data_IF_534512553659
#
_entry.id   IF_534512553659
#
_cell.length_a   1.000
_cell.length_b   1.000
_cell.length_c   1.000
_cell.angle_alpha   90.00
_cell.angle_beta   90.00
_cell.angle_gamma   90.00
#
_symmetry.space_group_name_H-M   'P 1'
#
loop_
_entity.id
_entity.type
_entity.pdbx_description
1 polymer ?
#
# COMPACT_ATOMS: atom_id res chain seq x y z
N UNK A 1 -27.06 15.11 -1.94
CA UNK A 1 -27.34 14.11 -1.57
C UNK A 1 -26.69 13.81 -0.33
N UNK A 2 -27.36 13.31 0.75
CA UNK A 2 -26.46 12.57 2.29
C UNK A 2 -25.53 11.30 1.40
N UNK A 3 -24.48 11.23 2.03
CA UNK A 3 -23.80 9.88 1.85
C UNK A 3 -24.59 8.81 2.89
N UNK A 4 -24.75 7.99 2.33
CA UNK A 4 -25.28 6.43 3.39
C UNK A 4 -24.65 6.58 4.66
N UNK A 5 -24.74 6.56 5.64
CA UNK A 5 -24.36 6.36 7.10
C UNK A 5 -24.39 4.83 7.56
N UNK A 6 -24.97 4.24 6.79
CA UNK A 6 -25.09 2.74 7.42
C UNK A 6 -24.69 1.71 6.63
N UNK A 7 -23.80 2.57 5.57
CA UNK A 7 -22.38 1.46 4.38
C UNK A 7 -21.43 1.89 4.70
N UNK A 8 -20.76 1.17 5.32
CA UNK A 8 -18.87 1.15 5.39
C UNK A 8 -18.26 1.97 4.26
N UNK A 9 -17.42 2.31 4.13
CA UNK A 9 -16.33 2.71 3.04
C UNK A 9 -15.52 1.72 3.09
N UNK A 10 -14.91 1.18 1.58
CA UNK A 10 -14.38 0.08 1.13
C UNK A 10 -13.51 0.79 0.07
N UNK A 11 -11.94 0.74 1.08
CA UNK A 11 -10.83 1.52 0.50
C UNK A 11 -10.18 0.58 -0.61
N UNK A 12 -9.69 0.92 -1.54
CA UNK A 12 -8.87 0.02 -2.58
C UNK A 12 -7.53 0.62 -2.51
N UNK A 13 -6.97 1.68 -1.93
CA UNK A 13 -5.63 2.33 -2.19
C UNK A 13 -4.84 2.79 -0.51
N UNK A 14 -5.11 1.59 0.69
CA UNK A 14 -4.58 1.86 2.06
C UNK A 14 -3.29 1.04 1.61
N UNK A 15 -2.33 1.52 2.85
CA UNK A 15 -0.94 0.94 3.11
C UNK A 15 -0.99 1.10 4.38
N UNK A 16 -0.59 -0.39 4.96
CA UNK A 16 -0.18 -0.10 6.71
C UNK A 16 1.32 0.63 6.66
N UNK A 17 1.57 1.52 7.57
CA UNK A 17 2.57 2.43 7.48
C UNK A 17 3.54 1.19 8.16
N UNK A 18 4.95 1.82 8.11
CA UNK A 18 5.96 1.37 9.00
C UNK A 18 7.05 2.28 9.80
N UNK A 19 8.06 1.65 10.12
CA UNK A 19 9.12 2.15 11.23
C UNK A 19 9.62 3.13 10.06
N UNK A 20 10.08 2.81 8.89
CA UNK A 20 10.84 3.25 8.20
C UNK A 20 10.66 3.07 6.50
N UNK A 21 9.71 4.34 5.49
CA UNK A 21 9.43 3.88 4.29
C UNK A 21 10.13 5.01 3.22
N UNK A 22 11.95 5.16 4.40
CA UNK A 22 12.74 6.06 3.00
C UNK A 22 13.18 4.97 2.03
N UNK A 23 13.03 3.75 1.98
CA UNK A 23 13.70 2.90 0.61
C UNK A 23 12.47 2.86 -0.04
N UNK A 24 11.39 3.18 -0.06
CA UNK A 24 10.42 3.16 -1.19
C UNK A 24 10.49 3.87 -2.17
N UNK A 25 11.75 4.74 -2.24
CA UNK A 25 11.60 5.64 -3.56
C UNK A 25 12.84 5.29 -4.13
N UNK A 26 13.91 4.66 -3.15
CA UNK A 26 15.04 4.24 -4.21
C UNK A 26 15.13 3.84 -5.05
N UNK A 27 14.59 2.77 -5.38
CA UNK A 27 14.48 2.32 -6.67
C UNK A 27 13.64 3.34 -7.76
N UNK A 28 13.56 4.57 -7.67
CA UNK A 28 13.07 5.38 -8.52
C UNK A 28 13.74 6.43 -8.78
N UNK A 29 14.68 6.82 -7.68
CA UNK A 29 15.87 7.77 -7.72
C UNK A 29 16.12 7.39 -8.96
N UNK A 30 16.92 6.76 -9.50
CA UNK A 30 18.26 6.50 -11.17
C UNK A 30 16.95 7.27 -12.19
N UNK A 31 15.40 6.85 -12.22
CA UNK A 31 14.75 7.17 -13.00
C UNK A 31 14.40 8.43 -13.03
N UNK A 32 14.13 9.19 -12.06
CA UNK A 32 14.16 10.87 -12.00
C UNK A 32 15.50 11.67 -12.73
N UNK A 33 14.97 12.20 -13.79
CA UNK A 33 15.56 12.97 -15.01
C UNK A 33 16.18 14.37 -14.08
N UNK A 34 15.44 15.38 -13.46
CA UNK A 34 15.21 16.05 -12.66
C UNK A 34 16.63 16.03 -11.18
N UNK A 35 17.21 17.08 -11.21
CA UNK A 35 17.74 17.47 -10.43
C UNK A 35 17.60 17.76 -8.81
N UNK A 36 16.49 18.43 -8.72
CA UNK A 36 15.67 18.78 -7.56
C UNK A 36 14.89 17.17 -6.89
N UNK A 37 14.63 16.69 -7.59
CA UNK A 37 14.02 15.21 -7.34
C UNK A 37 15.55 14.23 -6.57
N UNK A 38 16.53 14.90 -7.05
CA UNK A 38 17.59 14.23 -6.13
C UNK A 38 18.13 14.67 -5.26
N UNK A 39 18.69 16.09 -5.30
CA UNK A 39 19.32 16.36 -3.59
C UNK A 39 18.03 17.21 -3.02
N UNK A 40 16.54 17.25 -3.26
CA UNK A 40 16.06 18.37 -2.25
C UNK A 40 14.51 17.50 -1.72
N UNK A 41 14.57 16.54 -2.34
CA UNK A 41 12.98 15.79 -1.50
C UNK A 41 13.55 14.49 -1.09
N UNK A 42 12.80 14.51 -0.12
CA UNK A 42 12.49 12.70 0.25
C UNK A 42 11.82 12.02 -0.58
N UNK A 43 10.61 12.39 -0.95
CA UNK A 43 9.71 12.01 -2.22
C UNK A 43 10.01 12.41 -3.65
N UNK A 44 9.82 11.94 -4.76
CA UNK A 44 9.62 12.68 -5.99
C UNK A 44 8.38 13.93 -6.10
N UNK A 45 6.92 13.31 -5.31
CA UNK A 45 6.62 14.55 -5.28
C UNK A 45 5.82 14.92 -4.09
N UNK A 46 7.14 15.52 -3.42
CA UNK A 46 7.34 15.95 -1.61
C UNK A 46 6.07 17.42 -2.21
N UNK A 47 6.37 17.95 -2.97
CA UNK A 47 6.10 19.99 -3.38
C UNK A 47 4.50 19.55 -3.62
N UNK A 48 3.79 18.54 -3.79
CA UNK A 48 2.02 18.06 -3.72
C UNK A 48 1.56 18.54 -2.48
N UNK A 49 2.88 17.90 -1.09
CA UNK A 49 2.14 17.87 0.32
C UNK A 49 2.53 19.57 0.66
N UNK A 50 1.71 19.62 1.69
CA UNK A 50 2.00 20.88 2.85
C UNK A 50 2.87 20.46 3.40
N UNK A 51 2.12 19.54 4.37
CA UNK A 51 2.26 18.68 5.71
C UNK A 51 2.60 16.97 5.60
N UNK A 52 3.95 16.43 5.95
CA UNK A 52 3.61 14.91 5.46
C UNK A 52 3.28 14.14 7.33
N UNK A 53 2.11 13.62 7.75
CA UNK A 53 2.17 13.10 9.07
C UNK A 53 3.86 12.30 9.37
N UNK A 54 3.87 12.61 10.45
CA UNK A 54 4.84 11.41 11.18
C UNK A 54 4.09 11.17 11.95
N UNK A 55 4.41 9.59 12.11
CA UNK A 55 3.44 8.24 12.17
C UNK A 55 4.71 7.74 13.35
N UNK A 56 5.80 8.07 13.64
CA UNK A 56 6.99 7.60 14.16
C UNK A 56 6.41 7.07 16.00
N UNK A 57 6.82 5.82 16.28
CA UNK A 57 7.08 5.34 18.07
C UNK A 57 5.58 4.64 17.96
N UNK A 58 4.90 4.16 17.25
CA UNK A 58 3.54 2.82 17.03
C UNK A 58 4.11 1.84 17.47
N UNK A 59 3.83 1.14 18.58
CA UNK A 59 4.33 -0.22 19.03
C UNK A 59 4.08 -0.95 17.69
N UNK A 60 2.77 -0.93 17.45
CA UNK A 60 1.91 -1.81 16.46
C UNK A 60 0.66 -0.81 15.06
N UNK A 61 1.49 -0.79 14.59
CA UNK A 61 1.26 -0.27 13.15
C UNK A 61 0.16 -0.82 12.35
N UNK A 62 -0.04 -1.97 12.47
CA UNK A 62 -1.47 -2.56 12.07
C UNK A 62 -2.56 -2.12 13.11
N UNK A 63 -2.30 -2.61 14.62
CA UNK A 63 -3.36 -1.84 15.50
C UNK A 63 -3.90 -0.34 15.21
N UNK A 64 -2.72 0.64 15.20
CA UNK A 64 -3.37 1.55 14.74
C UNK A 64 -3.86 2.29 13.27
N UNK A 65 -3.80 1.63 12.61
CA UNK A 65 -4.27 1.12 10.92
C UNK A 65 -5.89 1.64 11.22
N UNK A 66 -6.20 0.13 11.74
CA UNK A 66 -7.37 -0.46 12.57
C UNK A 66 -8.56 0.48 12.86
N UNK A 67 -7.26 1.05 14.21
CA UNK A 67 -8.20 2.59 14.72
C UNK A 67 -8.49 3.55 13.80
N UNK A 68 -7.40 3.93 12.87
CA UNK A 68 -7.93 4.86 12.31
C UNK A 68 -8.85 4.52 10.85
N UNK A 69 -8.91 3.67 10.25
CA UNK A 69 -10.26 2.63 9.45
C UNK A 69 -11.45 2.83 10.58
N UNK A 70 -11.71 2.41 11.52
CA UNK A 70 -12.39 2.90 12.54
C UNK A 70 -12.66 4.09 13.07
N UNK A 71 -12.21 5.38 12.86
CA UNK A 71 -12.10 7.14 13.11
C UNK A 71 -12.54 7.60 11.78
N UNK A 72 -12.25 6.25 10.68
CA UNK A 72 -13.10 7.38 9.52
C UNK A 72 -14.40 6.80 8.94
N UNK A 73 -14.56 5.17 9.34
CA UNK A 73 -15.86 4.78 9.45
C UNK A 73 -15.42 3.88 7.23
N UNK A 74 -14.19 3.57 7.51
CA UNK A 74 -13.19 2.73 6.58
C UNK A 74 -14.09 0.95 6.90
N UNK A 75 -14.74 0.26 6.73
CA UNK A 75 -15.10 -0.56 7.15
C UNK A 75 -14.00 -1.87 6.49
N UNK A 76 -13.57 -2.11 4.96
CA UNK A 76 -12.57 -2.84 4.28
C UNK A 76 -11.53 -1.75 4.05
N UNK A 77 -10.07 -2.45 3.44
CA UNK A 77 -9.21 -1.90 3.01
C UNK A 77 -8.56 -3.08 2.07
N UNK A 78 -8.21 -2.47 1.18
CA UNK A 78 -7.92 -3.76 -0.36
C UNK A 78 -5.78 -3.85 0.08
N UNK A 79 -5.35 -4.27 0.95
CA UNK A 79 -3.86 -3.93 0.69
C UNK A 79 -2.79 -4.97 0.17
N UNK A 80 -1.93 -3.94 -0.54
CA UNK A 80 -1.02 -5.14 -1.08
C UNK A 80 0.03 -6.65 -0.76
N UNK A 81 -0.07 -7.86 -1.29
CA UNK A 81 0.75 -8.67 -0.80
C UNK A 81 2.50 -9.11 -1.76
N UNK A 82 2.86 -7.77 -2.02
CA UNK A 82 4.43 -8.09 -2.62
C UNK A 82 5.75 -8.71 -1.94
N UNK A 83 6.50 -8.72 -2.68
CA UNK A 83 7.83 -9.52 -1.89
C UNK A 83 7.87 -7.96 -0.48
N UNK A 84 8.12 -7.20 -0.90
CA UNK A 84 8.28 -6.60 0.86
C UNK A 84 7.22 -5.82 1.24
N UNK A 85 5.43 -6.54 1.73
CA UNK A 85 4.83 -6.34 2.27
C UNK A 85 4.59 -7.10 3.73
N UNK A 86 5.13 -8.22 4.39
CA UNK A 86 4.81 -8.45 5.39
C UNK A 86 4.64 -8.03 6.87
N UNK A 87 4.07 -6.58 6.53
CA UNK A 87 3.31 -5.74 7.24
C UNK A 87 2.13 -6.03 6.96
N UNK A 88 1.38 -6.09 5.86
CA UNK A 88 0.39 -6.08 5.32
C UNK A 88 0.13 -8.16 4.94
N UNK A 89 0.66 -8.47 4.51
CA UNK A 89 0.84 -9.89 5.21
C UNK A 89 0.17 -10.51 6.63
N UNK A 90 0.49 -9.47 7.98
CA UNK A 90 0.33 -9.92 9.20
C UNK A 90 -0.55 -8.88 9.10
N UNK A 91 -1.16 -8.22 8.64
CA UNK A 91 -2.39 -7.21 8.56
C UNK A 91 -3.75 -8.40 8.16
N UNK A 92 -3.69 -8.69 7.20
CA UNK A 92 -4.25 -9.94 7.05
C UNK A 92 -4.60 -11.24 7.61
N UNK A 93 -3.47 -11.42 8.18
CA UNK A 93 -3.55 -12.74 9.04
C UNK A 93 -4.41 -12.09 10.70
N UNK A 94 -4.24 -11.29 11.19
CA UNK A 94 -4.34 -10.95 12.64
C UNK A 94 -5.99 -9.96 12.04
N UNK A 95 -6.14 -9.36 11.00
CA UNK A 95 -7.63 -8.77 10.71
C UNK A 95 -8.15 -9.01 9.33
N UNK A 96 -8.60 -10.35 9.46
CA UNK A 96 -9.17 -10.81 7.80
C UNK A 96 -10.65 -10.45 7.37
N UNK A 97 -11.01 -9.56 8.41
CA UNK A 97 -12.47 -9.49 8.26
C UNK A 97 -12.10 -7.69 7.82
N UNK A 98 -11.25 -7.34 7.97
CA UNK A 98 -10.84 -5.75 7.69
C UNK A 98 -9.94 -5.85 6.32
N UNK A 99 -9.58 -6.84 6.34
CA UNK A 99 -8.57 -6.38 5.22
C UNK A 99 -8.70 -7.15 4.03
N UNK A 100 -8.45 -7.59 2.59
CA UNK A 100 -8.29 -8.24 1.33
C UNK A 100 -7.06 -8.06 0.62
N UNK A 101 -6.53 -9.04 -0.08
CA UNK A 101 -5.63 -8.61 -0.15
C UNK A 101 -5.35 -8.41 -2.43
N UNK A 102 -4.23 -7.41 -2.90
CA UNK A 102 -4.17 -7.45 -3.84
C UNK A 102 -2.90 -7.19 -4.44
N UNK A 103 -2.34 -7.93 -5.34
CA UNK A 103 -1.02 -7.89 -5.97
C UNK A 103 -0.21 -6.97 -7.31
N UNK A 104 0.29 -6.20 -7.07
CA UNK A 104 0.89 -5.48 -7.99
C UNK A 104 1.87 -5.94 -9.24
N UNK A 105 1.44 -6.20 -10.58
CA UNK A 105 2.07 -7.12 -10.96
C UNK A 105 2.82 -6.64 -11.94
N UNK A 106 4.04 -6.68 -12.08
CA UNK A 106 5.41 -6.27 -13.02
C UNK A 106 4.93 -7.23 -14.34
N UNK A 107 4.28 -6.56 -15.48
CA UNK A 107 4.30 -7.49 -17.00
C UNK A 107 5.76 -7.64 -17.47
N UNK A 108 6.74 -7.11 -17.35
CA UNK A 108 8.41 -7.37 -17.71
C UNK A 108 8.72 -8.65 -17.71
N UNK A 109 7.90 -9.21 -16.30
CA UNK A 109 8.82 -10.58 -16.20
C UNK A 109 7.46 -11.79 -16.56
N UNK A 110 6.59 -11.51 -17.47
CA UNK A 110 5.80 -12.31 -18.08
C UNK A 110 5.16 -13.13 -17.32
N UNK A 111 5.33 -15.09 -17.73
CA UNK A 111 4.96 -15.89 -17.33
C UNK A 111 5.45 -15.71 -16.05
N UNK A 112 6.53 -15.70 -15.15
CA UNK A 112 6.64 -15.80 -14.27
C UNK A 112 5.98 -14.96 -13.69
N UNK A 113 5.56 -13.69 -13.63
CA UNK A 113 4.36 -12.89 -13.19
C UNK A 113 3.02 -13.42 -12.79
N UNK A 114 2.64 -14.52 -13.44
CA UNK A 114 1.78 -15.19 -13.92
C UNK A 114 1.64 -16.30 -12.79
N UNK A 115 3.08 -17.00 -12.83
CA UNK A 115 2.65 -17.95 -11.31
C UNK A 115 3.05 -17.32 -10.45
N UNK A 116 3.59 -16.03 -10.01
CA UNK A 116 3.31 -15.23 -8.80
C UNK A 116 1.76 -15.10 -7.89
N UNK A 117 1.04 -14.02 -9.27
CA UNK A 117 -0.09 -14.26 -9.02
C UNK A 117 -1.31 -15.56 -8.54
N UNK A 118 -0.79 -16.79 -8.84
CA UNK A 118 -1.64 -17.78 -9.13
C UNK A 118 -1.29 -18.45 -7.57
N UNK A 119 0.32 -18.02 -7.30
CA UNK A 119 1.02 -18.81 -5.98
C UNK A 119 0.11 -17.64 -4.78
N UNK A 120 -0.01 -15.95 -5.11
CA UNK A 120 -0.59 -15.67 -3.86
C UNK A 120 -2.38 -15.30 -3.64
N UNK A 121 -2.54 -16.29 -5.03
CA UNK A 121 -3.96 -16.53 -4.95
C UNK A 121 -4.43 -17.24 -3.99
N UNK A 122 -3.80 -18.74 -4.04
CA UNK A 122 -3.45 -19.51 -3.33
C UNK A 122 -3.30 -19.31 -1.81
N UNK A 123 -2.09 -18.62 -1.59
CA UNK A 123 -2.33 -18.05 -0.34
C UNK A 123 -3.06 -17.18 0.66
N UNK A 124 -3.20 -16.11 -0.17
CA UNK A 124 -4.03 -15.06 0.48
C UNK A 124 -5.27 -14.57 -0.19
N UNK A 125 -5.54 -15.19 -1.19
CA UNK A 125 -6.54 -15.07 -1.83
C UNK A 125 -7.28 -13.80 -2.86
N UNK A 126 -6.07 -13.62 -3.32
CA UNK A 126 -5.98 -12.14 -3.90
C UNK A 126 -6.95 -11.61 -4.95
N UNK A 127 -7.85 -10.59 -4.34
CA UNK A 127 -9.21 -10.08 -4.90
C UNK A 127 -8.59 -9.07 -6.46
N UNK A 128 -7.88 -8.80 -6.57
CA UNK A 128 -7.28 -7.74 -7.43
C UNK A 128 -5.78 -8.31 -7.84
N UNK A 129 -5.22 -8.12 -9.44
CA UNK A 129 -4.14 -7.42 -9.62
C UNK A 129 -3.91 -5.90 -10.07
N UNK A 130 -3.00 -5.14 -9.39
CA UNK A 130 -3.24 -4.07 -10.06
C UNK A 130 -1.91 -3.93 -10.83
N UNK A 131 -1.58 -2.72 -11.67
CA UNK A 131 -0.67 -1.89 -12.40
C UNK A 131 -0.26 -0.66 -12.24
N UNK A 132 0.73 -0.06 -12.57
CA UNK A 132 1.03 1.11 -12.88
C UNK A 132 1.31 1.24 -14.09
N UNK A 133 1.06 2.41 -14.42
CA UNK A 133 1.20 2.88 -16.21
C UNK A 133 2.62 3.10 -16.61
N UNK A 134 3.36 3.21 -15.33
CA UNK A 134 3.99 3.98 -15.56
C UNK A 134 5.54 4.09 -14.59
N UNK A 135 5.59 2.90 -14.02
CA UNK A 135 6.49 2.56 -12.68
C UNK A 135 7.38 1.10 -12.75
N UNK A 136 6.97 0.63 -14.31
CA UNK A 136 7.39 -0.67 -14.56
C UNK A 136 8.24 -0.50 -15.95
#
# INVERSE_FOLDING_TARGET
>A
MPMPTDIGVIDLMLAVPGDDNSNFYEWIKPMLMDKQSHEMFKMPAQYMFKDIPQIDGQDDYVAYTVAQMDKHNIERAMIGVGPYAEQHKEALRRFPDRFFACYEANPNNGMDEVRTIVALKEEFDIKAVTASPAMI
#
